data_IF_876299486037
#
_entry.id   IF_876299486037
#
_cell.length_a   1.000
_cell.length_b   1.000
_cell.length_c   1.000
_cell.angle_alpha   90.00
_cell.angle_beta   90.00
_cell.angle_gamma   90.00
#
_symmetry.space_group_name_H-M   'P 1'
#
loop_
_entity.id
_entity.type
_entity.pdbx_description
1 polymer ?
#
# COMPACT_ATOMS: atom_id res chain seq x y z
N UNK A 1 -11.59 0.90 23.15
CA UNK A 1 -10.18 1.70 22.68
C UNK A 1 -10.26 1.17 21.33
N UNK A 2 -10.06 1.69 19.82
CA UNK A 2 -10.08 0.95 18.94
C UNK A 2 -8.58 0.80 18.89
N UNK A 3 -7.99 -0.19 19.27
CA UNK A 3 -6.79 -0.82 18.77
C UNK A 3 -6.23 -0.62 17.37
N UNK A 4 -6.05 0.44 16.82
CA UNK A 4 -5.07 0.36 15.74
C UNK A 4 -4.55 -0.67 15.30
N UNK A 5 -4.32 -1.36 14.18
CA UNK A 5 -3.90 -2.36 13.85
C UNK A 5 -2.21 -2.41 13.15
N UNK A 6 -1.29 -1.78 14.52
CA UNK A 6 -0.36 -1.62 14.33
C UNK A 6 0.71 -2.69 13.54
N UNK A 7 0.24 -4.05 13.80
CA UNK A 7 0.92 -4.87 13.23
C UNK A 7 1.04 -4.85 11.21
N UNK A 8 0.07 -4.46 10.66
CA UNK A 8 0.40 -4.70 9.31
C UNK A 8 0.46 -3.02 8.93
N UNK A 9 0.29 -1.86 9.26
CA UNK A 9 0.75 -0.77 8.68
C UNK A 9 1.85 -0.68 9.49
N UNK A 10 2.75 -1.22 10.48
CA UNK A 10 4.33 -1.02 10.66
C UNK A 10 4.60 -1.67 9.58
N UNK A 11 4.23 -3.06 9.36
CA UNK A 11 5.15 -3.27 7.97
C UNK A 11 5.13 -2.72 7.08
N UNK A 12 4.13 -2.29 6.63
CA UNK A 12 4.07 -1.38 5.31
C UNK A 12 5.13 -0.73 5.63
N UNK A 13 5.15 0.35 6.75
CA UNK A 13 6.13 1.86 7.02
C UNK A 13 7.54 1.00 6.94
N UNK A 14 7.87 -0.15 7.25
CA UNK A 14 9.02 -1.14 7.22
C UNK A 14 9.59 -0.74 5.72
N UNK A 15 8.80 -1.33 5.07
CA UNK A 15 8.96 -1.85 3.85
C UNK A 15 8.94 -0.68 2.80
N UNK A 16 8.10 0.40 3.08
CA UNK A 16 8.46 1.60 2.29
C UNK A 16 9.62 2.78 2.83
N UNK A 17 10.10 2.44 4.16
CA UNK A 17 11.29 2.81 4.90
C UNK A 17 12.50 1.57 4.23
N UNK A 18 12.52 0.53 3.56
CA UNK A 18 13.35 -0.27 3.27
C UNK A 18 13.82 0.77 1.90
N UNK A 19 12.28 0.70 0.68
CA UNK A 19 12.30 1.17 -0.26
C UNK A 19 12.71 2.43 -0.38
N UNK A 20 13.00 3.85 0.09
CA UNK A 20 13.45 5.01 0.52
C UNK A 20 15.12 4.68 0.85
N UNK A 21 15.21 3.86 1.59
CA UNK A 21 16.83 3.80 2.23
C UNK A 21 17.84 3.33 1.14
N UNK A 22 16.79 2.19 0.18
CA UNK A 22 17.83 1.27 -0.80
C UNK A 22 18.32 2.22 -2.00
N UNK A 23 19.31 2.67 -2.01
CA UNK A 23 20.26 3.03 -2.95
C UNK A 23 19.92 2.83 -4.35
N UNK A 24 19.72 3.84 -5.31
CA UNK A 24 19.53 3.77 -6.64
C UNK A 24 20.82 2.40 -7.58
N UNK A 25 21.43 2.33 -6.98
CA UNK A 25 22.33 1.36 -7.66
C UNK A 25 21.70 0.39 -7.28
N UNK A 26 20.90 -0.26 -5.89
CA UNK A 26 20.92 -1.30 -5.91
C UNK A 26 18.99 -1.93 -5.82
N UNK A 27 18.58 -0.77 -6.83
CA UNK A 27 17.01 -1.02 -6.91
C UNK A 27 16.94 -2.28 -7.38
N UNK A 28 17.83 -2.94 -8.44
CA UNK A 28 17.53 -4.78 -8.74
C UNK A 28 17.00 -5.13 -7.80
N UNK A 29 17.42 -5.56 -6.66
CA UNK A 29 17.15 -5.88 -4.95
C UNK A 29 16.02 -5.94 -4.87
N UNK A 30 14.65 -4.97 -5.11
CA UNK A 30 13.96 -5.00 -4.26
C UNK A 30 12.70 -5.60 -5.04
N UNK A 31 12.35 -6.39 -4.35
CA UNK A 31 11.75 -7.74 -4.80
C UNK A 31 9.80 -6.80 -4.89
N UNK A 32 9.08 -7.51 -5.36
CA UNK A 32 7.87 -7.11 -5.65
C UNK A 32 7.12 -6.88 -4.60
N UNK A 33 7.41 -7.64 -3.02
CA UNK A 33 6.26 -7.61 -1.71
C UNK A 33 7.24 -6.55 -1.16
N UNK A 34 8.46 -5.66 -1.25
CA UNK A 34 8.42 -4.08 -0.26
C UNK A 34 7.91 -3.26 -1.23
N UNK A 35 8.00 -3.46 -2.76
CA UNK A 35 7.14 -2.41 -3.27
C UNK A 35 5.89 -2.51 -3.64
N UNK A 36 5.02 -3.57 -3.13
CA UNK A 36 3.61 -3.81 -2.79
C UNK A 36 3.38 -3.23 -1.50
N UNK A 37 4.30 -3.84 -0.58
CA UNK A 37 4.14 -3.27 0.75
C UNK A 37 4.27 -1.30 0.96
N UNK A 38 5.11 -0.67 0.37
CA UNK A 38 5.36 0.53 0.14
C UNK A 38 3.95 0.87 -0.25
N UNK A 39 3.01 0.59 -1.88
CA UNK A 39 2.45 0.89 -2.22
C UNK A 39 1.09 1.05 -1.39
N UNK A 40 1.02 -0.26 -0.98
CA UNK A 40 -0.23 -0.22 0.61
C UNK A 40 0.02 0.79 1.58
N UNK A 41 1.23 0.93 1.97
CA UNK A 41 1.67 2.00 2.79
C UNK A 41 0.78 3.32 2.39
N UNK A 42 1.16 3.57 1.18
CA UNK A 42 0.68 5.21 0.20
C UNK A 42 -0.88 4.91 0.84
N UNK A 43 -1.50 3.66 -0.08
CA UNK A 43 -2.56 3.46 -0.50
C UNK A 43 -3.80 3.44 0.96
N UNK A 44 -3.22 2.91 1.96
CA UNK A 44 -3.81 3.08 3.51
C UNK A 44 -3.59 4.64 4.04
N UNK A 45 -2.40 5.67 3.85
CA UNK A 45 -2.52 6.65 4.32
C UNK A 45 -3.58 7.58 3.53
N UNK A 46 -3.21 7.33 2.44
CA UNK A 46 -4.80 8.26 1.88
C UNK A 46 -5.79 7.99 1.54
N UNK A 47 -6.40 6.49 1.67
CA UNK A 47 -7.33 6.42 2.84
C UNK A 47 -7.81 7.14 3.79
N UNK A 48 -6.76 6.87 5.04
CA UNK A 48 -7.09 7.17 5.90
C UNK A 48 -7.44 8.99 5.94
N UNK A 49 -6.67 9.70 5.18
CA UNK A 49 -6.71 10.73 4.91
C UNK A 49 -8.22 11.23 4.38
N UNK A 50 -8.16 10.18 3.28
CA UNK A 50 -9.82 10.55 2.68
C UNK A 50 -10.88 10.55 3.81
N UNK A 51 -10.77 9.66 4.26
CA UNK A 51 -11.80 9.10 5.73
C UNK A 51 -12.09 10.79 6.56
N UNK A 52 -11.00 10.77 6.96
CA UNK A 52 -10.89 12.38 8.08
C UNK A 52 -11.45 13.24 7.19
N UNK A 53 -11.13 13.18 5.81
CA UNK A 53 -11.62 14.71 4.98
C UNK A 53 -13.13 14.74 4.80
N UNK A 54 -13.46 13.25 4.12
CA UNK A 54 -15.10 12.97 3.57
C UNK A 54 -15.96 12.01 4.73
N UNK A 55 -15.31 11.42 5.52
CA UNK A 55 -15.81 10.25 5.96
C UNK A 55 -15.82 8.72 5.66
N UNK A 56 -15.80 8.04 6.39
CA UNK A 56 -15.63 6.38 6.02
C UNK A 56 -16.61 6.27 5.18
N UNK A 57 -16.43 5.73 3.89
CA UNK A 57 -16.93 5.06 2.75
C UNK A 57 -18.21 4.10 3.77
N UNK A 58 -19.32 4.16 3.25
CA UNK A 58 -20.72 3.50 3.75
C UNK A 58 -20.31 2.20 3.20
N UNK A 59 -19.76 1.33 2.16
CA UNK A 59 -19.69 0.28 1.75
C UNK A 59 -18.22 -0.42 1.77
N UNK A 60 -18.20 -1.48 1.62
CA UNK A 60 -16.79 -2.60 1.89
C UNK A 60 -16.31 -2.46 0.36
N UNK A 61 -17.44 -2.46 -0.53
CA UNK A 61 -16.99 -2.49 -2.01
C UNK A 61 -16.34 -0.68 -2.39
N UNK A 62 -16.94 -0.16 -2.14
CA UNK A 62 -15.96 1.45 -1.80
C UNK A 62 -15.17 1.79 -1.26
N UNK A 63 -14.65 1.04 -0.32
CA UNK A 63 -13.95 1.28 0.55
C UNK A 63 -11.92 0.68 -0.27
N UNK A 64 -12.46 -1.08 -0.82
CA UNK A 64 -11.36 -1.57 -1.62
C UNK A 64 -11.44 -0.60 -2.56
N UNK A 65 -12.40 -0.07 -3.79
CA UNK A 65 -11.96 0.81 -4.97
C UNK A 65 -11.26 1.81 -4.32
N UNK A 66 -11.12 2.62 -3.33
CA UNK A 66 -10.73 3.78 -3.49
C UNK A 66 -9.12 2.70 -2.76
N UNK A 67 -8.98 2.06 -1.63
CA UNK A 67 -7.33 1.49 -1.78
C UNK A 67 -6.82 0.85 -3.11
N UNK A 68 -7.65 0.29 -3.97
CA UNK A 68 -7.07 -0.19 -4.85
C UNK A 68 -6.51 1.00 -5.75
N UNK A 69 -7.44 2.14 -5.95
CA UNK A 69 -7.17 3.03 -6.71
C UNK A 69 -5.85 3.62 -5.85
N UNK A 70 -5.90 4.01 -5.01
CA UNK A 70 -4.62 4.41 -4.68
C UNK A 70 -3.11 3.75 -4.38
N UNK A 71 -3.57 2.36 -4.43
CA UNK A 71 -2.39 1.16 -4.47
C UNK A 71 -1.90 1.35 -5.59
N UNK A 72 -2.70 1.26 -7.03
CA UNK A 72 -2.52 1.33 -8.19
C UNK A 72 -1.41 2.61 -8.39
N UNK A 73 -1.98 3.92 -7.86
CA UNK A 73 -1.55 5.27 -8.28
C UNK A 73 0.15 5.28 -7.46
N UNK A 74 0.25 4.82 -6.06
CA UNK A 74 1.24 4.16 -5.65
C UNK A 74 2.33 4.13 -6.02
N UNK A 75 1.76 2.59 -6.18
CA UNK A 75 2.42 1.87 -7.33
C UNK A 75 3.10 2.05 -8.54
N UNK A 76 2.23 3.12 -9.37
CA UNK A 76 2.94 3.60 -10.77
C UNK A 76 3.97 4.35 -10.27
N UNK A 77 3.74 5.32 -9.07
CA UNK A 77 4.46 6.81 -9.14
C UNK A 77 6.06 5.69 -8.78
N UNK A 78 5.97 4.68 -7.51
CA UNK A 78 6.77 3.55 -6.86
C UNK A 78 8.24 3.40 -8.46
N UNK A 79 7.32 3.41 -9.61
CA UNK A 79 8.08 2.40 -10.61
C UNK A 79 8.72 3.35 -11.34
N UNK A 80 7.84 4.89 -11.86
CA UNK A 80 8.31 5.75 -12.64
C UNK A 80 9.37 6.36 -11.98
N UNK A 81 9.30 6.69 -10.08
CA UNK A 81 10.56 6.96 -9.51
C UNK A 81 12.06 6.21 -9.65
N UNK A 82 11.55 4.87 -9.30
CA UNK A 82 12.76 4.26 -8.56
C UNK A 82 12.84 3.10 -9.72
N UNK A 83 12.45 3.83 -11.42
CA UNK A 83 12.82 3.10 -12.38
C UNK A 83 13.05 1.41 -12.19
N UNK A 84 11.91 0.83 -11.60
CA UNK A 84 11.18 -0.65 -11.67
C UNK A 84 11.17 -1.12 -12.92
N UNK A 85 11.83 -1.08 -14.38
CA UNK A 85 11.19 -1.79 -15.47
C UNK A 85 10.91 -3.09 -15.38
N UNK A 86 12.08 -3.55 -14.34
CA UNK A 86 11.91 -5.00 -14.64
C UNK A 86 10.85 -5.94 -13.92
N UNK A 87 9.95 -4.83 -13.22
CA UNK A 87 9.19 -5.30 -12.01
C UNK A 87 7.82 -5.51 -13.02
N UNK A 88 7.66 -7.12 -12.64
CA UNK A 88 6.01 -7.10 -13.30
C UNK A 88 4.83 -6.21 -11.93
N UNK A 89 4.25 -5.25 -13.07
CA UNK A 89 3.73 -3.99 -11.89
C UNK A 89 1.96 -4.77 -11.58
N UNK A 90 1.81 -6.05 -12.50
CA UNK A 90 0.50 -6.42 -12.65
C UNK A 90 0.80 -7.52 -10.84
N UNK A 91 1.54 -8.25 -10.90
CA UNK A 91 2.28 -9.05 -9.54
C UNK A 91 2.49 -7.82 -8.33
N UNK A 92 2.88 -7.12 -8.42
CA UNK A 92 3.11 -5.82 -7.66
C UNK A 92 1.46 -5.46 -6.99
N UNK A 93 1.43 -5.20 -8.01
CA UNK A 93 -0.63 -4.43 -8.15
C UNK A 93 -1.31 -5.16 -7.31
N UNK A 94 -1.05 -6.76 -7.25
CA UNK A 94 -2.05 -7.92 -7.17
C UNK A 94 -1.68 -8.00 -5.33
N UNK A 95 -0.35 -8.07 -5.26
CA UNK A 95 0.30 -8.14 -3.88
C UNK A 95 -0.29 -6.43 -3.13
N UNK A 96 -0.44 -6.08 -3.50
CA UNK A 96 -0.40 -4.36 -2.95
C UNK A 96 -2.51 -4.43 -2.64
N UNK A 97 -2.83 -5.05 -3.66
CA UNK A 97 -4.37 -5.20 -3.11
C UNK A 97 -4.81 -6.11 -2.01
N UNK A 98 -4.11 -6.94 -2.33
CA UNK A 98 -4.02 -8.77 -1.07
C UNK A 98 -3.97 -7.74 0.27
N UNK A 99 -2.64 -6.96 0.04
CA UNK A 99 -2.35 -6.29 1.55
C UNK A 99 -3.13 -5.34 2.14
N UNK A 100 -3.59 -4.76 1.10
CA UNK A 100 -4.77 -3.58 1.63
C UNK A 100 -6.34 -4.01 1.97
N UNK A 101 -6.69 -5.33 1.49
CA UNK A 101 -7.60 -6.21 1.55
C UNK A 101 -7.40 -6.45 2.66
N UNK A 102 -6.29 -7.46 3.59
CA UNK A 102 -6.09 -8.05 4.27
C UNK A 102 -5.83 -6.94 5.75
N UNK A 103 -5.56 -5.74 5.66
CA UNK A 103 -5.62 -4.55 6.17
C UNK A 103 -7.12 -4.05 6.81
N UNK A 104 -7.46 -3.81 5.63
CA UNK A 104 -9.53 -3.40 6.13
C UNK A 104 -10.21 -4.55 6.15
N UNK A 105 -10.09 -5.70 6.08
CA UNK A 105 -10.69 -6.90 6.73
C UNK A 105 -10.20 -6.65 8.40
N UNK A 106 -8.90 -7.20 8.49
CA UNK A 106 -8.49 -6.74 9.41
C UNK A 106 -9.37 -5.59 10.72
N UNK A 107 -9.12 -4.10 10.59
CA UNK A 107 -9.82 -3.58 10.57
C UNK A 107 -11.52 -3.62 10.82
N UNK A 108 -12.01 -3.94 9.92
CA UNK A 108 -13.40 -3.62 10.23
C UNK A 108 -14.00 -5.31 10.52
N UNK A 109 -12.85 -6.47 11.13
CA UNK A 109 -13.83 -8.00 11.88
C UNK A 109 -14.02 -7.18 13.23
N UNK A 110 -15.22 -6.39 13.43
CA UNK A 110 -15.89 -6.48 14.78
C UNK A 110 -17.55 -6.39 14.71
#
# INVERSE_FOLDING_TARGET
MPLFTRGFFDHFSDSHQQLQDTPDEHKGSLTHEVIAAAASYEAVKAYNAHCEKNGKPNDHAKAMEILAGFAGGALDKLIETKGLDYLDKQKAKRHAEEQVKQYYETEHTY
#
